data_IF_378574138663
#
_entry.id   IF_378574138663
#
_cell.length_a   1.000
_cell.length_b   1.000
_cell.length_c   1.000
_cell.angle_alpha   90.00
_cell.angle_beta   90.00
_cell.angle_gamma   90.00
#
_symmetry.space_group_name_H-M   'P 1'
#
loop_
_entity.id
_entity.type
_entity.pdbx_description
1 polymer ?
#
# COMPACT_ATOMS: atom_id res chain seq x y z
N UNK A 1 -20.47 6.57 -13.95
CA UNK A 1 -19.54 7.09 -14.98
C UNK A 1 -19.50 8.50 -14.43
N UNK A 2 -18.37 7.92 -13.75
CA UNK A 2 -17.79 9.83 -13.44
C UNK A 2 -16.85 10.14 -13.94
N UNK A 3 -17.25 11.61 -14.97
CA UNK A 3 -16.80 12.85 -15.75
C UNK A 3 -15.61 13.18 -15.71
N UNK A 4 -15.13 12.69 -14.36
CA UNK A 4 -13.63 13.22 -13.56
C UNK A 4 -12.77 11.76 -13.77
N UNK A 5 -11.33 11.93 -13.76
CA UNK A 5 -10.93 10.60 -13.76
C UNK A 5 -10.50 10.29 -12.39
N UNK A 6 -9.71 9.14 -12.60
CA UNK A 6 -9.51 8.31 -10.75
C UNK A 6 -7.74 8.60 -10.54
N UNK A 7 -7.82 9.59 -9.41
CA UNK A 7 -6.08 9.56 -9.12
C UNK A 7 -6.03 8.03 -8.21
N UNK A 8 -4.93 7.66 -8.98
CA UNK A 8 -4.61 6.57 -8.29
C UNK A 8 -2.71 6.38 -8.19
N UNK A 9 -2.74 6.41 -6.96
CA UNK A 9 -1.29 6.03 -6.14
C UNK A 9 -1.05 4.78 -5.66
N UNK A 10 0.50 4.60 -5.92
CA UNK A 10 1.55 3.17 -6.16
C UNK A 10 1.24 2.76 -4.81
N UNK A 11 1.59 1.65 -4.70
CA UNK A 11 2.09 0.86 -3.42
C UNK A 11 3.78 0.54 -3.16
N UNK A 12 4.24 -0.41 -2.25
CA UNK A 12 5.50 -0.86 -2.26
C UNK A 12 5.55 -2.03 -3.34
N UNK A 13 7.15 -1.69 -3.60
CA UNK A 13 7.56 -2.29 -4.93
C UNK A 13 7.82 -1.12 -5.98
N UNK A 14 6.99 0.14 -6.33
CA UNK A 14 7.42 1.10 -6.83
C UNK A 14 8.54 2.06 -6.49
N UNK A 15 9.30 2.28 -5.56
CA UNK A 15 10.34 2.83 -4.97
C UNK A 15 11.52 2.25 -5.96
N UNK A 16 12.20 3.62 -6.04
CA UNK A 16 13.51 3.69 -7.34
C UNK A 16 14.62 4.63 -6.32
N UNK A 17 16.24 4.41 -6.44
CA UNK A 17 16.75 5.61 -5.59
C UNK A 17 16.94 6.48 -7.29
N UNK A 18 16.99 7.89 -6.78
CA UNK A 18 16.48 8.94 -7.52
C UNK A 18 15.03 9.21 -7.66
N UNK A 19 14.08 8.83 -7.16
CA UNK A 19 12.42 9.28 -7.14
C UNK A 19 12.66 10.49 -6.71
N UNK A 20 11.72 11.12 -7.20
CA UNK A 20 11.24 12.81 -6.91
C UNK A 20 12.35 13.85 -6.87
N UNK A 21 13.98 13.57 -7.17
CA UNK A 21 14.59 14.35 -7.23
C UNK A 21 14.35 15.39 -8.55
N UNK A 22 13.89 15.16 -9.34
CA UNK A 22 13.51 15.74 -10.65
C UNK A 22 12.44 16.91 -10.50
N UNK A 23 11.75 16.57 -9.51
CA UNK A 23 10.23 17.16 -9.25
C UNK A 23 11.04 17.98 -8.02
N UNK A 24 11.42 18.15 -6.98
CA UNK A 24 12.16 18.96 -6.10
C UNK A 24 12.90 19.79 -6.51
N UNK A 25 13.95 19.71 -7.61
CA UNK A 25 14.57 20.20 -8.14
C UNK A 25 13.97 21.40 -8.94
N UNK A 26 12.83 20.45 -10.20
CA UNK A 26 12.07 21.85 -10.73
C UNK A 26 11.01 22.69 -9.95
N UNK A 27 10.37 21.98 -9.06
CA UNK A 27 9.27 22.80 -8.21
C UNK A 27 9.60 22.60 -6.80
N UNK A 28 9.38 24.57 -6.34
CA UNK A 28 9.39 24.49 -4.78
C UNK A 28 8.60 23.80 -4.02
N UNK A 29 7.32 23.40 -4.31
CA UNK A 29 6.37 23.06 -3.66
C UNK A 29 6.22 21.15 -3.53
N UNK A 30 7.30 20.89 -4.60
CA UNK A 30 7.58 19.49 -4.88
C UNK A 30 8.32 19.45 -3.40
N UNK A 31 9.37 20.33 -3.12
CA UNK A 31 10.58 20.39 -2.65
C UNK A 31 9.98 20.28 -1.03
N UNK A 32 9.11 21.24 -0.80
CA UNK A 32 8.27 21.37 0.44
C UNK A 32 7.66 20.18 0.95
N UNK A 33 7.25 19.55 0.12
CA UNK A 33 6.64 17.57 0.56
C UNK A 33 7.56 17.42 1.39
N UNK A 34 8.57 17.35 0.18
CA UNK A 34 9.66 16.54 1.01
C UNK A 34 10.15 16.66 2.44
N UNK A 35 10.49 18.28 2.68
CA UNK A 35 11.00 18.59 3.69
C UNK A 35 10.17 18.52 4.91
N UNK A 36 9.01 18.82 4.66
CA UNK A 36 7.50 18.52 5.43
C UNK A 36 7.85 16.56 5.87
N UNK A 37 7.76 16.01 5.02
CA UNK A 37 8.28 14.77 5.75
C UNK A 37 9.00 14.20 6.36
N UNK A 38 10.41 14.88 5.94
CA UNK A 38 11.68 14.83 6.58
C UNK A 38 11.44 15.67 8.06
N UNK A 39 10.72 16.42 8.30
CA UNK A 39 10.43 17.16 9.46
C UNK A 39 9.34 16.46 10.54
N UNK A 40 8.49 15.48 9.75
CA UNK A 40 7.66 15.08 10.25
C UNK A 40 7.78 13.87 11.23
N UNK A 41 9.03 12.91 10.65
CA UNK A 41 9.87 11.72 10.83
C UNK A 41 11.12 12.08 11.42
N UNK A 42 12.03 13.19 11.76
CA UNK A 42 12.81 13.65 12.19
C UNK A 42 14.29 13.04 11.55
N UNK A 43 13.91 12.48 10.55
CA UNK A 43 15.12 12.28 9.92
C UNK A 43 15.24 12.78 8.34
N UNK A 44 16.29 12.60 7.23
CA UNK A 44 16.45 13.08 6.21
C UNK A 44 16.24 11.62 5.58
N UNK A 45 14.96 11.31 5.04
CA UNK A 45 14.58 10.25 4.06
C UNK A 45 14.98 10.45 2.94
N UNK A 46 14.94 11.92 2.70
CA UNK A 46 14.65 12.74 1.07
C UNK A 46 16.40 12.21 0.76
N UNK A 47 17.23 12.58 1.33
CA UNK A 47 18.69 11.81 0.67
C UNK A 47 18.68 10.43 0.52
N UNK A 48 18.08 9.34 1.71
CA UNK A 48 18.13 7.90 1.40
C UNK A 48 17.41 7.52 -0.21
N UNK A 49 16.17 8.58 -0.62
CA UNK A 49 15.35 8.63 -1.85
C UNK A 49 16.67 8.49 -2.97
N UNK A 50 17.20 9.78 -2.81
CA UNK A 50 18.23 10.57 -3.65
C UNK A 50 19.51 9.69 -3.62
N UNK A 51 19.48 9.18 -3.15
CA UNK A 51 21.41 8.36 -3.14
C UNK A 51 21.22 7.09 -2.73
N UNK A 52 20.26 6.35 -1.91
CA UNK A 52 20.01 5.20 -1.39
C UNK A 52 20.80 4.75 -0.32
N UNK A 53 21.50 3.13 -0.05
CA UNK A 53 21.21 2.44 -0.98
C UNK A 53 20.22 1.89 -1.47
N UNK A 54 19.84 1.09 -2.28
CA UNK A 54 18.46 0.59 -2.77
C UNK A 54 18.11 -0.24 -1.63
N UNK A 55 18.79 -0.89 -1.39
CA UNK A 55 18.03 -2.14 -0.17
C UNK A 55 17.21 -1.20 0.88
N UNK A 56 18.07 -0.40 1.96
CA UNK A 56 17.66 0.54 2.65
C UNK A 56 16.38 1.21 2.24
N UNK A 57 16.52 1.59 1.43
CA UNK A 57 15.13 2.22 0.41
C UNK A 57 13.62 1.38 0.62
N UNK A 58 14.31 0.02 0.50
CA UNK A 58 13.43 -0.99 -0.33
C UNK A 58 12.77 -1.73 1.25
N UNK A 59 13.69 -1.32 2.61
CA UNK A 59 13.09 -1.54 3.90
C UNK A 59 11.77 -0.95 4.17
N UNK A 60 10.46 -1.97 4.04
CA UNK A 60 9.01 -1.27 4.42
C UNK A 60 8.89 0.10 4.91
N UNK A 61 9.63 -0.09 6.16
CA UNK A 61 9.68 1.04 6.69
C UNK A 61 10.13 2.70 6.44
N UNK A 62 10.91 2.73 5.50
CA UNK A 62 11.22 3.45 4.53
C UNK A 62 10.20 3.59 3.11
N UNK A 63 10.82 2.90 2.61
CA UNK A 63 9.62 2.26 1.52
C UNK A 63 7.99 3.33 1.51
N UNK A 64 7.09 3.16 2.17
CA UNK A 64 6.17 3.17 2.83
C UNK A 64 6.16 5.06 2.82
N UNK A 65 7.19 5.65 3.67
CA UNK A 65 6.76 7.13 3.76
C UNK A 65 7.21 7.93 2.73
N UNK A 66 8.50 7.32 1.64
CA UNK A 66 8.87 8.00 0.82
C UNK A 66 7.83 7.88 -0.76
N UNK A 67 7.81 6.56 -0.97
CA UNK A 67 6.31 6.65 -2.05
C UNK A 67 5.15 7.15 -1.38
N UNK A 68 4.76 7.71 -0.37
CA UNK A 68 3.57 8.75 -0.22
C UNK A 68 4.10 10.03 -0.37
N UNK A 69 5.55 10.49 0.10
CA UNK A 69 6.54 12.07 -0.23
C UNK A 69 6.44 12.35 -1.68
N UNK A 70 6.55 11.19 -2.73
CA UNK A 70 6.62 11.09 -4.04
C UNK A 70 5.64 11.35 -4.40
N UNK A 71 4.21 10.68 -3.95
CA UNK A 71 3.45 10.77 -4.56
C UNK A 71 2.84 12.43 -4.05
N UNK A 72 2.76 12.54 -2.90
CA UNK A 72 2.02 14.05 -2.80
C UNK A 72 2.92 15.32 -3.47
N UNK A 73 4.20 15.35 -3.80
CA UNK A 73 5.34 15.79 -4.20
C UNK A 73 4.80 16.15 -5.28
N UNK A 74 4.13 14.94 -6.32
CA UNK A 74 3.74 15.29 -7.66
C UNK A 74 2.13 15.78 -7.74
N UNK A 75 1.17 15.35 -6.74
CA UNK A 75 0.41 15.78 -6.37
C UNK A 75 0.35 17.58 -6.10
N UNK A 76 1.12 18.24 -5.40
CA UNK A 76 1.37 19.61 -5.20
C UNK A 76 2.19 20.62 -6.78
N UNK A 77 2.78 19.78 -7.38
CA UNK A 77 2.76 20.42 -8.74
C UNK A 77 1.78 20.30 -9.25
N UNK A 78 0.53 19.50 -9.57
CA UNK A 78 -0.33 19.30 -10.16
C UNK A 78 -1.31 20.42 -9.67
N UNK A 79 -1.59 20.47 -8.51
CA UNK A 79 -2.37 21.87 -7.84
C UNK A 79 -1.92 22.77 -8.10
N UNK A 80 -0.65 23.00 -8.14
CA UNK A 80 -0.33 24.29 -8.52
C UNK A 80 0.33 24.85 -10.01
N UNK A 81 0.44 23.78 -10.96
CA UNK A 81 0.18 24.09 -12.21
C UNK A 81 -1.56 24.67 -12.53
N UNK A 82 -2.06 23.68 -12.01
CA UNK A 82 -3.75 24.38 -12.56
C UNK A 82 -4.22 24.82 -11.63
N UNK A 83 -3.52 25.05 -10.52
CA UNK A 83 -5.02 26.18 -9.43
C UNK A 83 -6.16 25.22 -8.56
N UNK A 84 -5.98 24.19 -9.16
CA UNK A 84 -7.28 23.04 -8.48
C UNK A 84 -7.20 22.33 -7.77
N UNK A 85 -8.30 22.11 -6.47
CA UNK A 85 -7.73 20.84 -5.43
C UNK A 85 -8.36 19.58 -6.27
N UNK A 86 -8.50 18.65 -5.65
CA UNK A 86 -8.50 17.38 -6.04
C UNK A 86 -9.99 16.80 -6.20
N UNK A 87 -10.78 17.60 -5.19
CA UNK A 87 -12.53 17.79 -5.78
C UNK A 87 -12.61 17.97 -6.99
N UNK A 88 -11.69 18.87 -7.43
CA UNK A 88 -12.21 19.82 -8.82
C UNK A 88 -11.48 18.94 -10.26
N UNK A 89 -10.04 18.36 -9.82
CA UNK A 89 -9.30 17.55 -10.53
C UNK A 89 -9.60 15.55 -10.74
N UNK A 90 -10.47 14.99 -9.95
CA UNK A 90 -10.79 14.00 -10.09
C UNK A 90 -11.98 13.09 -8.93
N UNK A 91 -12.42 12.67 -9.57
CA UNK A 91 -13.89 12.21 -8.94
C UNK A 91 -14.02 10.97 -7.99
N UNK A 92 -12.77 10.28 -8.18
CA UNK A 92 -12.57 9.57 -6.47
C UNK A 92 -10.78 9.38 -6.76
N UNK A 93 -10.24 9.06 -5.91
CA UNK A 93 -8.94 8.36 -5.18
C UNK A 93 -8.91 7.04 -4.92
N UNK A 94 -7.94 6.14 -5.20
CA UNK A 94 -7.44 4.72 -5.02
C UNK A 94 -6.00 4.80 -5.08
N UNK A 95 -5.46 3.92 -3.63
CA UNK A 95 -4.05 3.85 -4.04
C UNK A 95 -3.80 2.39 -3.28
N UNK A 96 -3.02 1.80 -3.58
CA UNK A 96 -2.93 0.01 -3.39
C UNK A 96 -1.64 -0.22 -2.23
N UNK A 97 -2.60 -0.73 -1.34
CA UNK A 97 -1.67 -0.71 -0.07
C UNK A 97 -1.58 0.46 0.95
N UNK A 98 -0.03 0.72 1.23
CA UNK A 98 0.01 1.80 1.64
C UNK A 98 -0.10 2.89 0.80
N UNK A 99 -0.50 2.95 -0.85
CA UNK A 99 -1.28 4.14 -1.69
C UNK A 99 -2.30 4.72 -1.25
N UNK A 100 -2.85 3.94 -0.27
CA UNK A 100 -4.34 4.05 0.39
C UNK A 100 -4.17 5.47 1.18
N UNK A 101 -3.21 5.52 1.84
CA UNK A 101 -2.80 6.85 2.75
C UNK A 101 -2.07 7.96 1.92
N UNK A 102 -1.91 7.85 0.90
CA UNK A 102 -1.47 8.89 -0.71
C UNK A 102 -3.09 9.38 -0.69
N UNK A 103 -3.94 8.86 -1.21
CA UNK A 103 -5.24 8.51 -1.31
C UNK A 103 -6.27 9.35 -0.40
N UNK A 104 -5.61 9.23 0.68
CA UNK A 104 -6.33 9.57 2.23
C UNK A 104 -6.08 11.00 2.26
N UNK A 105 -4.67 11.60 2.12
CA UNK A 105 -3.99 12.80 2.38
C UNK A 105 -4.64 13.33 0.25
N UNK A 106 -4.58 12.71 -0.54
CA UNK A 106 -5.12 13.76 -1.97
C UNK A 106 -6.22 14.03 -1.41
N UNK A 107 -7.07 13.60 -0.64
CA UNK A 107 -8.86 13.64 -0.39
C UNK A 107 -8.66 14.69 0.31
N UNK A 108 -7.79 15.15 1.39
CA UNK A 108 -8.13 15.74 2.40
C UNK A 108 -8.33 15.53 3.98
N UNK A 109 -8.41 14.23 4.31
CA UNK A 109 -8.81 13.46 5.49
C UNK A 109 -7.65 12.96 6.36
N UNK A 110 -6.14 13.43 5.75
CA UNK A 110 -4.81 13.41 6.72
C UNK A 110 -3.78 14.29 6.39
N UNK A 111 -3.73 15.01 6.85
CA UNK A 111 -2.24 16.02 7.13
C UNK A 111 -1.02 15.28 6.32
N UNK A 112 -0.32 15.59 5.51
CA UNK A 112 0.98 15.16 4.85
C UNK A 112 2.05 14.70 5.87
N UNK A 113 2.09 15.37 6.82
CA UNK A 113 2.88 15.55 8.40
C UNK A 113 1.68 13.98 9.14
N UNK A 114 0.84 14.05 9.52
CA UNK A 114 0.51 12.98 9.89
C UNK A 114 -0.02 11.56 9.52
N UNK A 115 0.53 11.51 7.74
CA UNK A 115 0.18 10.59 6.97
C UNK A 115 1.69 10.07 7.12
N UNK A 116 2.58 10.53 7.22
CA UNK A 116 4.66 10.49 7.18
C UNK A 116 4.63 9.74 8.36
N UNK A 117 3.53 10.21 9.20
CA UNK A 117 4.12 9.35 10.74
C UNK A 117 3.69 8.12 11.10
N UNK A 118 2.33 8.06 10.49
CA UNK A 118 1.55 6.90 10.22
C UNK A 118 1.93 5.52 9.07
N UNK A 119 2.52 5.92 8.27
CA UNK A 119 3.42 4.99 7.41
C UNK A 119 4.61 5.12 8.10
N UNK A 120 5.24 5.88 8.96
CA UNK A 120 6.58 5.11 8.98
C UNK A 120 6.21 4.12 10.27
N UNK A 121 5.60 4.43 11.26
CA UNK A 121 4.74 3.15 12.31
C UNK A 121 4.37 2.02 11.44
N UNK A 122 3.47 2.16 10.55
CA UNK A 122 2.54 1.09 9.60
C UNK A 122 4.01 0.29 9.30
N UNK A 123 5.21 1.05 8.39
CA UNK A 123 5.96 0.29 8.08
C UNK A 123 6.85 -0.46 8.92
N UNK A 124 7.41 0.10 9.48
CA UNK A 124 8.23 -0.53 11.10
C UNK A 124 7.55 -1.53 11.71
N UNK A 125 6.07 -1.59 12.17
CA UNK A 125 5.38 -2.73 12.79
C UNK A 125 4.99 -3.42 11.89
N UNK A 126 4.93 -3.62 10.72
CA UNK A 126 4.68 -4.60 9.87
C UNK A 126 6.23 -5.14 9.47
N UNK A 127 6.84 -4.49 9.55
CA UNK A 127 8.32 -5.59 9.27
C UNK A 127 8.95 -6.31 10.83
N UNK A 128 8.62 -5.69 11.89
CA UNK A 128 8.27 -6.48 12.97
C UNK A 128 6.96 -7.59 13.75
N UNK A 129 6.01 -7.12 13.11
CA UNK A 129 5.03 -8.04 13.02
C UNK A 129 5.58 -9.60 13.28
N UNK A 130 6.63 -10.36 12.61
CA UNK A 130 7.27 -11.48 12.70
C UNK A 130 8.05 -11.49 12.97
N UNK A 131 8.87 -12.57 13.48
CA UNK A 131 10.68 -13.39 13.26
C UNK A 131 11.15 -12.90 12.19
N UNK A 132 11.85 -12.60 12.07
CA UNK A 132 12.58 -12.34 10.48
C UNK A 132 12.79 -13.63 9.58
N UNK A 133 12.24 -14.30 8.33
CA UNK A 133 12.28 -15.47 8.59
C UNK A 133 11.44 -16.43 8.27
N UNK A 134 10.42 -16.35 8.93
CA UNK A 134 9.22 -16.76 9.86
C UNK A 134 7.26 -16.73 8.80
N UNK A 135 7.60 -15.62 7.89
CA UNK A 135 6.69 -14.99 6.81
C UNK A 135 7.63 -15.02 5.54
N UNK A 136 6.41 -15.24 4.61
CA UNK A 136 6.83 -15.25 2.96
C UNK A 136 5.41 -14.32 2.58
N UNK A 137 5.60 -14.44 1.02
CA UNK A 137 4.45 -13.83 0.19
C UNK A 137 5.22 -14.36 -1.34
N UNK A 138 4.23 -14.90 -2.28
CA UNK A 138 4.57 -15.27 -3.44
C UNK A 138 3.68 -14.87 -4.79
N UNK A 139 3.92 -14.42 -5.58
CA UNK A 139 2.99 -14.42 -7.17
C UNK A 139 2.38 -15.87 -7.47
N UNK A 140 1.55 -15.88 -7.61
CA UNK A 140 0.74 -16.52 -8.29
C UNK A 140 0.30 -16.00 -9.80
N UNK A 141 1.11 -16.39 -10.80
CA UNK A 141 0.39 -15.48 -11.96
C UNK A 141 0.02 -16.64 -13.52
N UNK A 142 -0.75 -16.28 -13.80
CA UNK A 142 -1.53 -16.58 -15.14
C UNK A 142 -2.39 -17.94 -14.38
N UNK A 143 -3.27 -17.84 -13.21
CA UNK A 143 -4.01 -18.81 -12.43
C UNK A 143 -5.09 -18.34 -12.20
N UNK A 144 -6.43 -19.01 -12.66
CA UNK A 144 -7.77 -18.66 -12.40
C UNK A 144 -7.89 -18.69 -10.51
N UNK A 145 -8.82 -17.89 -10.40
CA UNK A 145 -9.42 -18.03 -8.65
C UNK A 145 -9.66 -18.81 -8.17
N UNK A 146 -10.45 -19.65 -8.81
CA UNK A 146 -10.90 -21.11 -8.24
C UNK A 146 -9.70 -21.96 -7.94
N UNK A 147 -8.40 -21.94 -8.73
CA UNK A 147 -7.79 -22.68 -8.26
C UNK A 147 -6.71 -21.83 -7.06
N UNK A 148 -6.69 -20.81 -7.15
CA UNK A 148 -5.79 -20.10 -5.87
C UNK A 148 -6.33 -20.48 -4.67
N UNK A 149 -8.35 -20.75 -4.78
CA UNK A 149 -8.70 -20.81 -3.19
C UNK A 149 -8.23 -22.51 -2.78
N UNK A 150 -7.64 -23.52 -4.06
CA UNK A 150 -7.38 -24.95 -3.40
C UNK A 150 -5.94 -24.99 -3.54
N UNK A 151 -4.91 -23.75 -3.79
CA UNK A 151 -3.78 -23.80 -3.68
C UNK A 151 -3.72 -23.41 -2.09
N UNK A 152 -4.42 -22.52 -1.83
CA UNK A 152 -4.53 -22.16 -0.29
C UNK A 152 -4.90 -23.10 0.39
N UNK A 153 -6.12 -24.06 0.55
CA UNK A 153 -6.53 -24.80 1.28
C UNK A 153 -5.53 -26.15 1.50
N UNK A 154 -4.80 -26.10 0.52
CA UNK A 154 -3.62 -27.14 0.12
C UNK A 154 -2.36 -26.90 1.35
N UNK A 155 -2.16 -25.97 0.86
CA UNK A 155 -1.25 -25.14 1.29
C UNK A 155 -1.24 -24.78 3.29
N UNK A 156 -2.72 -24.93 3.78
CA UNK A 156 -2.56 -24.16 4.95
C UNK A 156 -2.47 -25.64 5.80
N UNK A 157 -2.04 -26.69 5.34
CA UNK A 157 -1.82 -28.00 6.14
C UNK A 157 -0.13 -27.74 7.08
N UNK A 158 0.50 -26.62 5.76
CA UNK A 158 2.12 -26.52 6.73
C UNK A 158 2.03 -25.18 7.43
N UNK A 159 0.92 -24.27 7.62
CA UNK A 159 0.85 -23.06 8.45
C UNK A 159 0.00 -22.31 8.05
N UNK A 160 -0.24 -20.89 8.55
CA UNK A 160 -0.84 -20.05 8.37
C UNK A 160 -0.66 -19.66 6.73
N UNK A 161 -1.68 -19.50 5.91
CA UNK A 161 -1.41 -18.43 4.14
C UNK A 161 -2.90 -17.94 4.05
N UNK A 162 -2.80 -17.19 3.63
CA UNK A 162 -4.05 -16.59 2.63
C UNK A 162 -3.65 -15.17 1.09
N UNK A 163 -4.83 -14.95 0.86
CA UNK A 163 -4.72 -14.57 -0.36
C UNK A 163 -4.32 -12.87 -0.07
N UNK A 164 -3.06 -12.26 -0.29
CA UNK A 164 -2.74 -11.49 0.26
C UNK A 164 -3.12 -9.94 -0.96
N UNK A 165 -3.42 -9.95 -2.32
CA UNK A 165 -3.37 -9.45 -3.40
C UNK A 165 -4.16 -10.02 -4.33
N UNK A 166 -5.72 -9.66 -4.48
CA UNK A 166 -5.89 -9.55 -6.13
C UNK A 166 -5.83 -8.38 -6.68
N UNK A 167 -4.95 -8.55 -7.77
CA UNK A 167 -4.43 -7.17 -8.39
C UNK A 167 -4.69 -6.68 -9.53
N UNK A 168 -5.13 -8.31 -10.45
CA UNK A 168 -5.67 -7.80 -11.66
C UNK A 168 -5.95 -9.82 -12.29
N UNK A 169 -6.41 -10.28 -13.24
CA UNK A 169 -7.28 -11.49 -13.53
C UNK A 169 -5.95 -11.63 -13.59
N UNK A 170 -5.81 -13.25 -12.88
CA UNK A 170 -4.34 -14.12 -12.96
C UNK A 170 -2.98 -13.24 -12.16
N UNK A 171 -3.41 -12.01 -11.39
CA UNK A 171 -2.10 -11.41 -11.19
C UNK A 171 -2.55 -11.57 -9.65
N UNK A 172 -1.90 -13.09 -8.85
CA UNK A 172 -2.69 -12.66 -7.11
C UNK A 172 -1.21 -12.60 -6.36
N UNK A 173 -1.47 -12.28 -5.19
CA UNK A 173 -0.02 -12.47 -4.11
C UNK A 173 -0.52 -13.70 -3.02
N UNK A 174 -0.29 -14.57 -2.58
CA UNK A 174 -0.22 -14.85 -1.49
C UNK A 174 0.77 -14.83 -0.34
N UNK A 175 0.37 -14.81 0.91
CA UNK A 175 1.10 -14.41 1.69
C UNK A 175 0.91 -15.43 3.44
N UNK A 176 2.15 -15.68 3.93
CA UNK A 176 1.52 -16.38 5.69
C UNK A 176 3.18 -16.75 5.67
N UNK A 177 3.01 -18.13 6.26
CA UNK A 177 3.99 -18.80 6.97
C UNK A 177 5.16 -19.20 5.99
N UNK A 178 6.20 -18.96 5.86
CA UNK A 178 7.34 -19.33 5.13
C UNK A 178 7.03 -20.49 4.30
N UNK A 179 6.54 -21.84 5.50
CA UNK A 179 6.80 -22.96 4.94
C UNK A 179 5.19 -23.52 4.21
N UNK A 180 4.19 -23.07 4.57
CA UNK A 180 2.87 -22.86 4.07
C UNK A 180 3.29 -21.90 2.44
N UNK A 181 3.84 -21.01 2.34
CA UNK A 181 3.90 -20.53 1.22
C UNK A 181 4.72 -21.09 0.23
N UNK A 182 5.64 -21.63 0.63
CA UNK A 182 6.65 -22.65 -0.10
C UNK A 182 5.71 -23.99 -0.60
N UNK A 183 5.13 -24.27 0.35
CA UNK A 183 4.37 -25.37 -0.04
C UNK A 183 3.23 -24.89 -1.27
N UNK A 184 2.52 -23.46 -1.00
CA UNK A 184 1.81 -23.28 -2.24
C UNK A 184 2.28 -22.87 -3.68
N UNK A 185 3.41 -22.75 -3.64
CA UNK A 185 4.60 -22.88 -4.41
C UNK A 185 4.50 -24.21 -5.43
N UNK A 186 5.01 -25.07 -5.16
CA UNK A 186 4.83 -26.67 -5.32
C UNK A 186 3.75 -26.98 -5.76
N UNK A 187 2.57 -26.61 -5.00
CA UNK A 187 1.24 -27.02 -5.69
C UNK A 187 0.52 -26.39 -6.81
N UNK A 188 1.13 -25.36 -6.76
CA UNK A 188 0.94 -24.24 -8.19
C UNK A 188 1.65 -24.74 -8.82
N UNK A 189 2.77 -25.26 -9.10
CA UNK A 189 3.45 -25.89 -10.08
C UNK A 189 3.57 -27.10 -10.43
N UNK A 190 2.65 -28.06 -9.33
CA UNK A 190 1.90 -29.46 -9.97
C UNK A 190 0.61 -28.75 -10.33
N UNK A 191 -0.12 -27.83 -10.30
CA UNK A 191 -1.44 -27.65 -11.11
C UNK A 191 -1.24 -27.04 -12.61
N UNK A 192 0.10 -26.81 -12.83
CA UNK A 192 0.69 -26.61 -14.01
C UNK A 192 0.61 -25.13 -14.32
N UNK A 193 0.42 -24.40 -12.91
CA UNK A 193 0.96 -22.77 -13.11
C UNK A 193 2.77 -23.18 -12.91
N UNK A 194 3.00 -22.11 -14.32
CA UNK A 194 4.28 -22.48 -14.41
C UNK A 194 5.30 -20.73 -13.64
N UNK A 195 4.78 -19.91 -12.79
CA UNK A 195 4.81 -18.68 -12.40
C UNK A 195 4.37 -18.57 -11.25
N UNK A 196 4.49 -19.69 -10.15
CA UNK A 196 5.06 -19.34 -8.51
C UNK A 196 5.95 -18.88 -8.24
N UNK A 197 6.37 -17.68 -7.44
CA UNK A 197 7.61 -16.73 -7.31
C UNK A 197 7.38 -16.09 -6.15
N UNK A 198 8.36 -16.56 -5.41
CA UNK A 198 8.57 -15.90 -3.64
C UNK A 198 9.10 -14.90 -4.16
N UNK A 199 8.31 -13.68 -3.25
CA UNK A 199 8.67 -12.21 -3.40
C UNK A 199 9.71 -11.90 -2.74
N UNK A 200 11.10 -10.89 -2.64
CA UNK A 200 11.62 -10.69 -2.30
C UNK A 200 11.20 -9.53 -1.21
N UNK A 201 10.80 -9.50 0.16
CA UNK A 201 10.26 -8.96 1.00
C UNK A 201 10.44 -10.07 2.60
N UNK A 202 10.44 -9.46 3.45
CA UNK A 202 10.96 -9.79 4.68
C UNK A 202 9.65 -10.43 5.75
N UNK A 203 8.49 -9.99 5.37
CA UNK A 203 7.22 -10.29 6.04
C UNK A 203 6.07 -10.50 5.29
N UNK A 204 4.89 -11.21 6.15
CA UNK A 204 3.77 -11.91 4.95
C UNK A 204 2.77 -10.54 5.12
N UNK A 205 2.64 -9.91 4.43
CA UNK A 205 1.65 -8.41 4.66
C UNK A 205 0.38 -8.94 4.17
N UNK A 206 -0.59 -8.51 5.04
CA UNK A 206 -1.94 -8.42 4.67
C UNK A 206 -2.59 -9.92 4.76
N UNK A 207 -2.03 -10.72 5.54
CA UNK A 207 -2.94 -11.90 5.96
C UNK A 207 -3.23 -11.67 7.71
N UNK A 208 -3.27 -12.88 8.26
CA UNK A 208 -3.38 -12.96 9.91
C UNK A 208 -2.11 -12.28 10.81
N UNK A 209 -0.99 -13.11 10.31
CA UNK A 209 0.01 -13.01 11.02
C UNK A 209 0.75 -11.31 11.04
N UNK A 210 -0.35 -10.43 10.56
CA UNK A 210 0.19 -9.18 10.39
C UNK A 210 -0.95 -8.64 11.40
N UNK A 211 -1.72 -9.19 12.33
CA UNK A 211 -2.42 -8.92 13.55
C UNK A 211 -1.58 -7.97 14.22
N UNK A 212 -0.57 -8.21 15.32
CA UNK A 212 0.10 -7.31 15.66
C UNK A 212 0.95 -5.64 15.44
N UNK A 213 0.66 -5.51 13.75
CA UNK A 213 0.67 -4.40 13.12
C UNK A 213 -0.67 -3.59 12.81
N UNK A 214 -1.34 -4.21 13.11
CA UNK A 214 -3.14 -3.88 13.19
C UNK A 214 -3.06 -3.45 14.23
N UNK A 215 -2.91 -4.30 15.02
CA UNK A 215 -3.23 -3.40 16.65
C UNK A 215 -2.60 -1.96 17.16
N UNK A 216 -1.13 -2.07 16.67
CA UNK A 216 -0.64 -0.78 16.81
C UNK A 216 -1.22 -0.08 15.75
N UNK A 217 -1.61 -0.10 14.77
CA UNK A 217 -1.88 0.91 13.65
C UNK A 217 -3.32 0.98 13.98
N UNK A 218 -4.39 0.63 14.83
CA UNK A 218 -5.39 0.85 15.51
C UNK A 218 -4.90 1.72 16.79
N UNK A 219 -4.15 1.67 17.41
CA UNK A 219 -3.80 2.93 18.56
C UNK A 219 -3.21 3.99 17.89
N UNK A 220 -2.10 4.13 16.83
CA UNK A 220 -1.95 5.16 15.99
C UNK A 220 -2.89 6.01 15.62
N UNK A 221 -3.69 5.35 14.79
CA UNK A 221 -5.20 6.29 13.63
C UNK A 221 -6.32 6.31 14.64
N UNK A 222 -6.21 5.84 16.17
CA UNK A 222 -7.24 6.51 17.24
C UNK A 222 -7.01 8.07 17.46
N UNK A 223 -5.66 8.17 17.75
CA UNK A 223 -5.31 9.88 18.08
C UNK A 223 -5.41 10.35 16.72
N UNK A 224 -5.19 9.73 15.54
CA UNK A 224 -4.80 10.60 14.33
C UNK A 224 -6.30 11.29 13.68
N UNK A 225 -6.14 12.88 13.23
CA UNK A 225 -7.31 13.48 13.38
C UNK A 225 -7.30 13.13 11.64
N UNK A 226 -8.84 12.93 11.42
CA UNK A 226 -9.11 12.31 10.31
C UNK A 226 -10.53 13.19 10.31
N UNK A 227 -10.60 13.81 8.70
CA UNK A 227 -12.05 14.34 8.16
C UNK A 227 -12.79 13.87 7.32
N UNK A 228 -14.00 14.31 6.86
CA UNK A 228 -14.47 13.84 5.99
C UNK A 228 -13.58 13.74 4.36
N UNK A 229 -13.40 12.91 3.80
CA UNK A 229 -12.68 12.68 2.55
C UNK A 229 -13.74 13.84 1.36
N UNK A 230 -12.81 14.40 0.95
CA UNK A 230 -13.57 15.58 -0.16
C UNK A 230 -13.91 15.21 -1.73
N UNK A 231 -13.27 13.83 -1.90
CA UNK A 231 -14.08 12.84 -2.80
C UNK A 231 -13.93 11.63 -2.53
N UNK A 232 -14.68 10.82 -2.61
CA UNK A 232 -14.61 9.28 -2.66
C UNK A 232 -13.42 8.78 -2.64
N UNK A 233 -13.57 7.85 -1.28
CA UNK A 233 -11.92 7.45 -1.57
C UNK A 233 -12.19 5.73 -1.55
N UNK A 234 -11.65 4.76 -2.85
CA UNK A 234 -12.20 3.21 -3.12
C UNK A 234 -11.28 2.47 -1.82
N UNK A 235 -11.65 2.03 -0.95
CA UNK A 235 -11.00 1.43 0.23
C UNK A 235 -10.69 -0.57 -0.54
N UNK A 236 -8.82 -0.51 -0.39
CA UNK A 236 -8.89 -1.83 -0.63
C UNK A 236 -9.56 -3.12 0.18
N UNK A 237 -10.20 -3.18 1.50
CA UNK A 237 -10.54 -4.08 1.81
C UNK A 237 -12.30 -4.56 1.53
N UNK A 238 -13.08 -3.10 1.19
CA UNK A 238 -14.24 -3.47 0.52
C UNK A 238 -14.68 -3.14 -0.81
N UNK A 239 -12.80 -2.91 -1.39
CA UNK A 239 -13.72 -2.39 -2.71
C UNK A 239 -14.52 -1.79 -3.49
N UNK A 240 -15.07 -0.69 -2.47
CA UNK A 240 -16.29 0.00 -2.67
C UNK A 240 -15.84 1.71 -2.05
N UNK A 241 -15.99 2.82 -2.41
CA UNK A 241 -16.25 4.28 -2.12
C UNK A 241 -16.36 4.25 -0.73
N UNK A 242 -16.29 5.24 -0.12
CA UNK A 242 -15.99 5.35 1.49
C UNK A 242 -15.59 7.10 0.89
N UNK A 243 -16.22 7.78 2.64
CA UNK A 243 -15.75 9.38 2.04
C UNK A 243 -16.23 9.60 4.25
N UNK A 244 -16.43 8.78 5.37
CA UNK A 244 -16.70 8.82 6.34
C UNK A 244 -15.47 8.66 7.22
N UNK A 245 -14.76 9.43 7.63
CA UNK A 245 -13.45 9.18 8.05
C UNK A 245 -13.85 8.36 9.29
N UNK A 246 -14.18 7.93 10.00
CA UNK A 246 -14.17 6.85 11.18
C UNK A 246 -13.80 5.21 10.21
N UNK A 247 -14.95 5.21 9.09
CA UNK A 247 -14.65 4.34 8.44
C UNK A 247 -13.85 4.08 7.44
N UNK A 248 -13.18 4.75 7.04
CA UNK A 248 -12.12 5.11 6.62
C UNK A 248 -10.66 4.82 7.25
N UNK A 249 -10.97 5.19 8.93
CA UNK A 249 -10.31 4.71 9.80
C UNK A 249 -10.19 3.19 10.08
N UNK A 250 -11.46 2.65 10.19
CA UNK A 250 -11.36 0.97 10.73
C UNK A 250 -11.28 0.65 9.26
N UNK A 251 -11.05 0.68 7.91
CA UNK A 251 -10.93 0.02 7.09
C UNK A 251 -9.03 -0.14 6.54
N UNK A 252 -8.56 1.18 7.28
CA UNK A 252 -6.82 1.18 7.27
C UNK A 252 -6.33 0.19 8.30
N UNK A 253 -7.24 -0.45 9.59
CA UNK A 253 -6.87 -1.09 10.52
C UNK A 253 -7.03 -2.80 10.25
N UNK A 254 -8.59 -2.82 9.33
CA UNK A 254 -8.23 -4.09 8.49
C UNK A 254 -7.51 -4.49 7.04
N UNK A 255 -7.26 -3.34 6.62
CA UNK A 255 -6.28 -3.60 5.52
C UNK A 255 -4.69 -4.28 5.82
N UNK A 256 -4.35 -3.95 6.85
CA UNK A 256 -3.19 -4.76 7.54
C UNK A 256 -3.04 -6.05 7.30
N UNK A 257 -4.16 -6.60 7.63
CA UNK A 257 -4.50 -8.06 7.44
C UNK A 257 -5.50 -8.69 6.35
N UNK A 258 -6.22 -7.65 6.20
CA UNK A 258 -7.12 -8.55 5.07
C UNK A 258 -6.23 -7.83 3.34
N UNK A 259 -6.88 -8.93 2.40
CA UNK A 259 -6.95 -9.37 1.53
C UNK A 259 -6.82 -7.32 0.67
N UNK A 260 -5.97 -7.17 -0.42
CA UNK A 260 -5.89 -6.30 -1.25
C UNK A 260 -6.60 -5.92 -2.25
N UNK A 261 -7.99 -5.73 -2.43
CA UNK A 261 -9.08 -6.33 -3.74
C UNK A 261 -8.57 -5.74 -5.01
N UNK A 262 -7.75 -4.79 -5.26
CA UNK A 262 -7.31 -4.19 -6.36
C UNK A 262 -8.13 -4.73 -7.97
N UNK A 263 -8.32 -5.62 -8.09
CA UNK A 263 -8.85 -5.94 -9.41
C UNK A 263 -10.32 -5.06 -9.21
N UNK A 264 -10.91 -5.86 -8.00
CA UNK A 264 -12.48 -5.33 -7.78
C UNK A 264 -12.47 -3.87 -7.45
N UNK A 265 -11.71 -2.51 -7.09
CA UNK A 265 -11.73 -1.69 -6.86
C UNK A 265 -11.67 -1.14 -8.18
N UNK A 266 -10.99 -1.46 -9.25
CA UNK A 266 -10.41 -0.87 -10.42
C UNK A 266 -11.98 -1.07 -11.46
N UNK A 267 -12.43 -2.70 -11.47
CA UNK A 267 -14.03 -2.80 -11.47
C UNK A 267 -14.71 -1.72 -10.87
N UNK A 268 -15.06 -1.35 -9.59
CA UNK A 268 -15.54 -0.83 -9.07
C UNK A 268 -15.83 0.68 -9.55
N UNK A 269 -14.70 1.61 -9.57
CA UNK A 269 -14.55 3.01 -10.52
C UNK A 269 -15.22 2.84 -11.61
N UNK A 270 -15.16 2.12 -12.51
CA UNK A 270 -15.91 1.94 -14.14
C UNK A 270 -16.72 1.71 -14.30
N UNK A 271 -17.88 1.02 -12.96
CA UNK A 271 -18.98 0.75 -12.87
C UNK A 271 -19.85 1.98 -12.94
#
# INVERSE_FOLDING_TARGET
MCAKPLFQFPGQGSQAVGMGVSLATSFPEARAVFDEVNDALGEDLFALMKEGPEDDLRLTRNAQPALFASSMAALAVLQKATGKAVADLAGCVAGHSLGEYSALAAAGTLSITDAARLLRRRGDSMQGAVPAGDGAMAAILNAEEAVIDSIIEKASGAGPIQLANDNAPGQIVVSGAVAAVDAAIEIAKDAGIRRAIKLPVSAPFHCTLMQPAADEMATALADASMTYASVPVYCNVTAGPEQAAHRLRENLVTQVTGRVRWRETLGAVHA
#
